data_IF_168482434707
#
_entry.id   IF_168482434707
#
_cell.length_a   1.000
_cell.length_b   1.000
_cell.length_c   1.000
_cell.angle_alpha   90.00
_cell.angle_beta   90.00
_cell.angle_gamma   90.00
#
_symmetry.space_group_name_H-M   'P 1'
#
loop_
_entity.id
_entity.type
_entity.pdbx_description
1 polymer ?
#
# COMPACT_ATOMS: atom_id res chain seq x y z
N UNK A 1 -14.95 -31.98 6.62
CA UNK A 1 -14.10 -32.16 5.42
C UNK A 1 -12.88 -33.11 5.55
N UNK A 2 -12.34 -33.40 4.50
CA UNK A 2 -10.97 -33.97 4.82
C UNK A 2 -9.80 -33.37 5.19
N UNK A 3 -9.58 -32.31 5.54
CA UNK A 3 -8.64 -31.32 6.25
C UNK A 3 -9.05 -31.21 7.59
N UNK A 4 -10.07 -31.38 8.50
CA UNK A 4 -9.63 -31.14 9.65
C UNK A 4 -8.63 -32.04 10.94
N UNK A 5 -7.46 -32.72 9.72
CA UNK A 5 -6.64 -33.11 10.89
C UNK A 5 -5.38 -32.76 10.91
N UNK A 6 -5.92 -31.55 9.27
CA UNK A 6 -4.03 -31.36 8.89
C UNK A 6 -3.78 -30.36 9.98
N UNK A 7 -2.54 -29.90 10.74
CA UNK A 7 -1.65 -28.88 11.64
C UNK A 7 -1.82 -27.77 10.63
N UNK A 8 -1.20 -28.33 9.15
CA UNK A 8 -0.76 -27.44 8.50
C UNK A 8 -2.02 -26.38 7.39
N UNK A 9 -2.90 -27.11 7.29
CA UNK A 9 -4.22 -26.47 6.47
C UNK A 9 -4.40 -25.20 7.28
N UNK A 10 -4.45 -24.14 6.76
CA UNK A 10 -5.26 -22.73 7.52
C UNK A 10 -6.06 -21.70 6.67
N UNK A 11 -6.79 -21.03 6.83
CA UNK A 11 -7.52 -19.94 6.51
C UNK A 11 -6.01 -18.72 6.29
N UNK A 12 -5.53 -18.37 5.22
CA UNK A 12 -4.72 -17.09 5.03
C UNK A 12 -4.66 -16.45 3.82
N UNK A 13 -4.03 -15.42 3.92
CA UNK A 13 -4.19 -14.33 2.67
C UNK A 13 -3.55 -15.26 1.16
N UNK A 14 -4.76 -15.20 0.36
CA UNK A 14 -4.58 -15.64 -1.26
C UNK A 14 -4.90 -14.58 -1.76
N UNK A 15 -3.76 -14.76 -2.50
CA UNK A 15 -2.90 -13.51 -3.32
C UNK A 15 -3.92 -13.66 -5.06
N UNK A 16 -4.30 -14.87 -5.02
CA UNK A 16 -5.48 -14.50 -6.11
C UNK A 16 -6.78 -14.70 -5.74
N UNK A 17 -6.77 -13.55 -4.32
CA UNK A 17 -8.03 -13.47 -3.98
C UNK A 17 -9.29 -14.39 -4.02
N UNK A 18 -8.90 -16.22 -3.61
CA UNK A 18 -9.50 -17.15 -3.73
C UNK A 18 -9.86 -16.96 -2.13
N UNK A 19 -11.08 -16.55 -2.08
CA UNK A 19 -11.95 -16.33 -0.38
C UNK A 19 -12.05 -17.05 0.11
N UNK A 20 -12.13 -18.03 1.51
CA UNK A 20 -13.06 -19.42 2.04
C UNK A 20 -12.17 -20.59 1.61
N UNK A 21 -11.21 -20.45 1.43
CA UNK A 21 -10.38 -21.94 1.08
C UNK A 21 -9.42 -22.06 2.03
N UNK A 22 -8.70 -22.93 2.95
CA UNK A 22 -8.05 -23.18 3.40
C UNK A 22 -6.76 -23.67 2.70
N UNK A 23 -5.16 -23.12 3.56
CA UNK A 23 -4.26 -23.53 2.03
C UNK A 23 -3.33 -24.11 2.86
N UNK A 24 -2.09 -24.42 2.21
CA UNK A 24 -0.74 -24.34 2.69
C UNK A 24 0.21 -23.37 2.43
N UNK A 25 1.25 -23.23 2.64
CA UNK A 25 2.04 -22.44 2.15
C UNK A 25 3.34 -23.10 2.22
N UNK A 26 4.33 -23.06 0.69
CA UNK A 26 5.52 -23.58 0.55
C UNK A 26 6.34 -23.00 0.42
N UNK A 27 7.37 -23.08 1.00
CA UNK A 27 8.88 -22.08 0.68
C UNK A 27 9.77 -22.93 -0.21
N UNK A 28 10.38 -22.84 -1.31
CA UNK A 28 11.54 -23.44 -2.33
C UNK A 28 12.63 -22.84 -2.13
N UNK A 29 13.60 -23.54 -1.69
CA UNK A 29 15.05 -22.71 -1.98
C UNK A 29 15.41 -23.61 -3.22
N UNK A 30 15.97 -22.55 -4.57
CA UNK A 30 16.61 -23.22 -5.65
C UNK A 30 17.79 -22.57 -5.07
N UNK A 31 18.86 -23.07 -6.40
CA UNK A 31 20.25 -22.81 -7.01
C UNK A 31 19.99 -21.65 -7.43
N UNK A 32 21.26 -21.13 -8.35
CA UNK A 32 21.54 -20.51 -9.82
C UNK A 32 20.48 -20.63 -10.83
N UNK A 33 20.18 -22.14 -10.88
CA UNK A 33 19.27 -22.61 -12.16
C UNK A 33 18.10 -23.51 -11.92
N UNK A 34 17.80 -23.07 -10.63
CA UNK A 34 16.37 -23.51 -10.27
C UNK A 34 16.10 -24.66 -10.26
N UNK A 35 17.02 -25.15 -9.68
CA UNK A 35 17.22 -26.53 -9.09
C UNK A 35 16.67 -26.36 -7.64
N UNK A 36 15.43 -27.34 -7.27
CA UNK A 36 15.38 -27.11 -6.17
C UNK A 36 16.18 -28.17 -4.72
N UNK A 37 16.92 -26.98 -4.29
CA UNK A 37 17.53 -27.76 -2.49
C UNK A 37 16.72 -27.73 -1.39
N UNK A 38 15.84 -27.40 -1.30
CA UNK A 38 15.19 -27.31 -0.01
C UNK A 38 13.63 -26.98 0.02
N UNK A 39 12.50 -27.58 0.33
CA UNK A 39 11.57 -27.43 0.10
C UNK A 39 11.00 -27.45 1.78
N UNK A 40 10.39 -26.36 2.42
CA UNK A 40 9.68 -26.10 3.42
C UNK A 40 8.02 -26.01 3.42
N UNK A 41 7.08 -26.71 4.34
CA UNK A 41 5.62 -26.39 4.43
C UNK A 41 5.41 -25.64 5.31
N UNK A 42 4.63 -24.86 5.77
CA UNK A 42 4.51 -23.84 6.28
C UNK A 42 2.75 -24.00 6.66
N UNK A 43 2.12 -23.50 7.67
CA UNK A 43 0.86 -23.24 8.23
C UNK A 43 0.35 -22.32 7.19
N UNK A 44 -0.78 -22.29 6.59
CA UNK A 44 -1.51 -21.69 5.58
C UNK A 44 -1.41 -20.19 5.71
N UNK A 45 -1.75 -20.00 6.72
CA UNK A 45 -1.78 -18.60 7.98
C UNK A 45 -0.52 -17.97 7.86
N UNK A 46 0.78 -18.57 7.50
CA UNK A 46 2.39 -18.09 7.26
C UNK A 46 2.15 -17.12 6.60
N UNK A 47 2.88 -16.10 7.11
CA UNK A 47 3.01 -15.00 6.38
C UNK A 47 4.67 -14.74 5.84
N UNK A 48 5.15 -13.81 4.49
CA UNK A 48 6.03 -14.33 3.96
C UNK A 48 7.43 -13.71 4.61
N UNK A 49 7.10 -13.21 5.56
CA UNK A 49 8.19 -12.41 6.62
C UNK A 49 8.70 -13.82 7.18
N UNK A 50 7.81 -14.49 8.35
CA UNK A 50 8.25 -15.52 8.64
C UNK A 50 9.13 -16.71 8.17
N UNK A 51 8.80 -17.08 6.42
CA UNK A 51 9.21 -17.67 5.44
C UNK A 51 10.56 -17.65 5.28
N UNK A 52 11.01 -16.27 5.21
CA UNK A 52 12.15 -15.32 4.23
C UNK A 52 12.99 -15.86 5.53
N UNK A 53 12.86 -15.49 7.00
CA UNK A 53 13.43 -15.54 8.28
C UNK A 53 13.86 -16.95 8.79
N UNK A 54 13.05 -18.01 8.75
CA UNK A 54 13.50 -19.35 8.33
C UNK A 54 14.25 -19.94 7.45
N UNK A 55 13.90 -19.39 6.14
CA UNK A 55 15.38 -19.82 5.26
C UNK A 55 16.56 -19.09 5.32
N UNK A 56 16.54 -17.79 5.96
CA UNK A 56 18.17 -17.47 6.29
C UNK A 56 18.93 -18.17 7.08
N UNK A 57 18.28 -18.71 8.29
CA UNK A 57 18.41 -19.27 8.93
C UNK A 57 18.88 -20.70 8.62
N UNK A 58 18.64 -21.76 7.59
CA UNK A 58 18.49 -22.75 7.11
C UNK A 58 20.11 -22.65 5.85
N UNK A 59 20.00 -21.45 5.38
CA UNK A 59 21.42 -21.02 4.64
C UNK A 59 22.21 -21.02 5.56
N UNK A 60 22.44 -20.56 6.49
CA UNK A 60 23.70 -20.38 7.50
C UNK A 60 23.95 -21.50 8.39
N UNK A 61 22.66 -22.30 9.21
CA UNK A 61 22.85 -23.37 10.03
C UNK A 61 22.93 -24.89 9.09
N UNK A 62 22.33 -24.78 8.47
CA UNK A 62 22.13 -26.27 7.55
C UNK A 62 23.17 -26.26 6.37
N UNK A 63 23.05 -25.33 5.47
CA UNK A 63 24.00 -25.27 4.12
C UNK A 63 25.77 -24.47 4.40
N UNK A 64 25.66 -23.89 5.62
CA UNK A 64 26.70 -23.54 6.26
C UNK A 64 27.11 -22.28 4.84
N UNK A 65 26.60 -21.47 4.08
CA UNK A 65 27.01 -20.93 3.06
C UNK A 65 27.37 -19.73 3.24
N UNK A 66 28.66 -19.18 2.91
CA UNK A 66 28.92 -17.45 3.35
C UNK A 66 29.36 -16.94 1.88
N UNK A 67 29.04 -15.30 2.04
CA UNK A 67 29.36 -14.71 1.03
C UNK A 67 27.98 -14.59 -0.09
N UNK A 68 26.44 -14.86 0.74
CA UNK A 68 25.70 -14.86 0.31
C UNK A 68 24.53 -12.57 0.33
N UNK A 69 23.98 -12.50 -0.93
CA UNK A 69 23.08 -11.30 -1.35
C UNK A 69 21.91 -12.04 -1.33
N UNK A 70 21.23 -11.69 -0.18
CA UNK A 70 19.95 -11.68 -0.10
C UNK A 70 19.01 -10.52 -0.60
N UNK A 71 18.27 -11.01 -1.97
CA UNK A 71 17.33 -9.99 -2.70
C UNK A 71 15.89 -10.16 -2.19
N UNK A 72 15.00 -9.04 -1.87
CA UNK A 72 13.62 -9.30 -1.77
C UNK A 72 13.35 -7.96 -1.56
N UNK A 73 12.07 -7.56 -1.98
CA UNK A 73 10.96 -6.44 -2.08
C UNK A 73 11.04 -5.70 -0.40
N UNK A 74 10.38 -4.42 -0.35
CA UNK A 74 10.67 -4.10 1.29
C UNK A 74 9.45 -4.49 2.03
N UNK A 75 8.55 -5.16 1.27
CA UNK A 75 7.60 -6.20 1.86
C UNK A 75 7.97 -7.24 2.78
N UNK A 76 9.10 -8.00 1.90
CA UNK A 76 9.91 -9.13 2.20
C UNK A 76 10.83 -8.72 3.43
N UNK A 77 11.95 -7.73 3.13
CA UNK A 77 12.87 -7.54 3.57
C UNK A 77 12.36 -6.61 4.57
N UNK A 78 12.28 -6.13 5.69
CA UNK A 78 12.23 -5.02 6.85
C UNK A 78 13.28 -4.93 7.65
N UNK A 79 13.40 -3.88 8.32
CA UNK A 79 14.41 -3.43 8.99
C UNK A 79 15.50 -4.06 9.64
N UNK A 80 14.19 -4.83 10.36
CA UNK A 80 14.96 -5.76 11.48
C UNK A 80 15.45 -7.51 10.52
N UNK A 81 15.05 -7.81 10.02
CA UNK A 81 15.79 -8.18 9.07
C UNK A 81 17.42 -7.87 8.28
N UNK A 82 16.85 -7.13 7.78
CA UNK A 82 18.44 -6.29 7.38
C UNK A 82 19.46 -6.41 8.55
N UNK A 83 19.32 -5.64 9.76
CA UNK A 83 20.19 -6.19 10.53
C UNK A 83 20.41 -7.70 11.27
N UNK A 84 19.20 -9.18 10.87
CA UNK A 84 19.89 -10.15 11.28
C UNK A 84 20.58 -10.86 9.37
N UNK A 85 19.95 -10.52 9.14
CA UNK A 85 21.20 -10.54 7.43
C UNK A 85 22.31 -10.11 7.86
N UNK A 86 22.72 -8.77 8.28
CA UNK A 86 23.89 -8.35 8.37
C UNK A 86 25.07 -9.30 9.95
N UNK A 87 23.97 -9.68 10.50
CA UNK A 87 24.57 -10.21 11.74
C UNK A 87 24.84 -11.68 11.21
N UNK A 88 24.45 -12.30 10.46
CA UNK A 88 24.88 -13.08 9.21
C UNK A 88 26.13 -13.11 8.78
N UNK A 89 26.66 -12.00 8.35
CA UNK A 89 27.60 -11.65 7.38
C UNK A 89 27.10 -11.97 5.97
N UNK A 90 25.74 -11.36 6.00
CA UNK A 90 25.26 -12.13 4.37
C UNK A 90 24.79 -10.10 3.55
N UNK A 91 25.13 -9.85 2.62
CA UNK A 91 24.64 -8.71 1.95
C UNK A 91 23.13 -8.92 1.94
N UNK A 92 23.05 -7.20 1.41
CA UNK A 92 21.18 -7.61 0.92
C UNK A 92 20.94 -6.13 -0.21
N UNK A 93 20.48 -6.47 -0.74
CA UNK A 93 19.51 -5.67 -1.79
C UNK A 93 17.64 -5.61 -1.38
N UNK A 94 17.42 -4.14 -0.89
CA UNK A 94 15.82 -5.04 -1.15
C UNK A 94 15.53 -2.82 -0.95
N UNK A 95 14.45 -2.71 -1.58
CA UNK A 95 13.42 -1.30 -1.59
C UNK A 95 12.95 -0.78 -0.79
N UNK A 96 13.04 0.06 -0.27
CA UNK A 96 11.92 0.92 0.65
C UNK A 96 10.94 1.65 0.28
N UNK A 97 9.73 1.50 1.32
CA UNK A 97 8.74 2.48 1.00
C UNK A 97 8.83 3.87 0.94
N UNK A 98 7.31 4.17 0.54
CA UNK A 98 7.35 6.06 0.56
C UNK A 98 7.69 6.43 1.70
N UNK A 99 7.03 6.00 2.76
CA UNK A 99 7.07 6.84 4.43
C UNK A 99 8.62 6.52 4.89
N UNK A 100 9.55 5.49 4.47
CA UNK A 100 10.90 5.47 4.86
C UNK A 100 11.70 6.45 3.71
N UNK A 101 11.32 6.61 2.64
CA UNK A 101 11.72 8.12 1.69
C UNK A 101 11.25 9.34 2.45
N UNK A 102 10.35 9.39 2.61
CA UNK A 102 9.79 10.52 3.41
C UNK A 102 10.44 11.01 4.79
N UNK A 103 10.75 9.58 5.45
CA UNK A 103 11.93 9.94 6.82
C UNK A 103 13.28 10.37 6.62
N UNK A 104 13.65 9.67 5.37
CA UNK A 104 15.35 9.47 5.04
C UNK A 104 15.16 11.33 4.56
N UNK A 105 14.38 11.91 3.65
CA UNK A 105 14.54 13.12 3.10
C UNK A 105 14.33 14.47 4.39
N UNK A 106 13.57 13.93 5.36
CA UNK A 106 13.28 15.18 6.50
C UNK A 106 14.31 14.82 7.56
N UNK A 107 15.32 13.95 7.63
CA UNK A 107 16.28 13.68 8.45
C UNK A 107 17.27 14.93 8.67
N UNK A 108 17.83 15.47 9.40
CA UNK A 108 18.43 16.25 9.13
C UNK A 108 19.93 16.80 8.41
N UNK A 109 20.69 15.51 8.87
CA UNK A 109 21.97 15.07 8.76
C UNK A 109 22.19 13.85 7.22
N UNK A 110 20.75 14.01 6.89
CA UNK A 110 20.62 12.63 5.99
C UNK A 110 21.15 13.56 3.89
N UNK A 111 21.74 12.93 3.72
CA UNK A 111 22.27 13.42 2.03
C UNK A 111 21.18 12.86 1.32
N UNK A 112 20.45 12.24 1.76
CA UNK A 112 19.15 12.05 0.66
C UNK A 112 18.17 13.51 0.24
N UNK A 113 17.94 14.40 -0.67
CA UNK A 113 17.23 15.41 -0.80
C UNK A 113 16.13 14.84 -2.07
N UNK A 114 15.18 15.94 -2.00
CA UNK A 114 14.27 15.30 -2.96
C UNK A 114 15.09 15.53 -4.42
N UNK A 115 16.27 16.60 -4.51
CA UNK A 115 16.18 17.17 -5.59
C UNK A 115 17.34 15.91 -6.72
N UNK A 116 18.12 15.22 -5.66
CA UNK A 116 18.41 14.11 -6.10
C UNK A 116 17.74 12.84 -7.00
N UNK A 117 16.36 13.07 -7.00
CA UNK A 117 15.32 12.24 -7.88
C UNK A 117 14.73 13.32 -9.09
N UNK A 118 15.12 14.18 -9.58
CA UNK A 118 15.04 14.73 -10.73
C UNK A 118 16.31 13.76 -11.66
N UNK A 119 16.88 13.41 -11.44
CA UNK A 119 18.57 12.59 -12.29
C UNK A 119 17.63 11.30 -12.33
N UNK A 120 18.23 10.78 -13.84
CA UNK A 120 17.48 9.08 -13.88
C UNK A 120 18.03 8.54 -13.03
N UNK A 121 19.07 8.38 -12.53
CA UNK A 121 19.95 7.42 -11.24
C UNK A 121 20.62 8.24 -10.95
N UNK A 122 20.53 8.12 -9.26
CA UNK A 122 21.15 8.43 -8.33
C UNK A 122 22.03 7.63 -7.47
N UNK A 123 22.94 7.48 -6.40
CA UNK A 123 23.59 7.28 -5.40
C UNK A 123 23.80 7.79 -4.07
N UNK A 124 23.71 7.20 -3.15
CA UNK A 124 24.33 8.08 -1.64
C UNK A 124 24.52 7.26 -0.87
N UNK A 125 25.91 7.07 -0.42
CA UNK A 125 26.52 6.55 0.44
C UNK A 125 26.25 6.75 1.76
N UNK A 126 25.79 6.66 2.99
CA UNK A 126 25.60 6.83 4.31
C UNK A 126 26.05 5.45 5.76
N UNK A 127 27.40 6.18 5.60
CA UNK A 127 27.59 4.81 6.55
C UNK A 127 28.18 3.60 6.29
N UNK A 128 26.81 2.60 6.67
CA UNK A 128 27.90 1.19 5.75
C UNK A 128 26.04 0.67 4.60
N UNK A 129 25.69 1.76 3.94
CA UNK A 129 24.32 1.80 3.59
C UNK A 129 24.52 2.48 2.28
N UNK A 130 24.48 1.73 1.23
CA UNK A 130 23.88 2.37 0.03
C UNK A 130 22.90 2.33 -0.22
N UNK A 131 22.58 3.96 -0.86
CA UNK A 131 21.12 4.15 -1.51
C UNK A 131 21.19 4.44 -3.12
N UNK A 132 20.46 3.98 -3.53
CA UNK A 132 19.94 3.76 -5.35
C UNK A 132 19.03 4.60 -5.43
N UNK A 133 18.91 5.90 -5.83
CA UNK A 133 17.33 6.62 -5.82
C UNK A 133 17.27 6.91 -7.26
N UNK A 134 16.04 6.81 -7.63
CA UNK A 134 15.59 7.04 -8.97
C UNK A 134 14.02 7.23 -9.46
N UNK A 135 13.48 7.99 -9.76
CA UNK A 135 12.13 8.25 -10.37
C UNK A 135 11.84 7.64 -11.67
N UNK A 136 11.01 6.73 -11.96
CA UNK A 136 10.10 6.69 -13.29
C UNK A 136 9.21 7.25 -13.71
N UNK A 137 9.28 8.13 -14.30
CA UNK A 137 8.30 9.02 -14.96
C UNK A 137 6.92 8.62 -15.80
N UNK A 138 7.23 7.51 -15.86
CA UNK A 138 5.87 6.25 -16.68
C UNK A 138 5.13 6.29 -15.27
N UNK A 139 5.88 5.67 -14.29
CA UNK A 139 5.41 5.49 -13.22
C UNK A 139 4.43 5.96 -12.48
N UNK A 140 5.44 7.93 -12.15
CA UNK A 140 4.63 9.20 -11.92
C UNK A 140 3.36 9.45 -12.46
N UNK A 141 3.30 9.15 -14.03
CA UNK A 141 1.90 9.62 -14.42
C UNK A 141 0.82 8.65 -14.57
N UNK A 142 1.12 7.35 -14.56
CA UNK A 142 0.15 6.14 -13.68
C UNK A 142 -0.48 6.73 -12.48
N UNK A 143 0.71 7.07 -11.16
CA UNK A 143 0.25 7.25 -10.20
C UNK A 143 -0.73 8.27 -10.53
N UNK A 144 -0.56 9.74 -11.06
CA UNK A 144 -1.36 10.67 -11.03
C UNK A 144 -2.66 10.56 -11.71
N UNK A 145 -2.70 9.51 -12.49
CA UNK A 145 -4.09 9.20 -13.75
C UNK A 145 -4.85 8.62 -12.72
N UNK A 146 -4.21 7.57 -12.08
CA UNK A 146 -5.14 6.66 -10.80
C UNK A 146 -5.39 7.78 -9.85
N UNK A 147 -4.67 9.01 -9.12
CA UNK A 147 -5.26 9.67 -8.38
C UNK A 147 -6.71 10.76 -8.71
N UNK A 148 -6.62 11.26 -10.21
CA UNK A 148 -7.91 11.86 -10.89
C UNK A 148 -8.99 11.03 -11.30
N UNK A 149 -8.48 9.81 -11.71
CA UNK A 149 -10.07 8.60 -11.53
C UNK A 149 -10.29 8.42 -10.36
N UNK A 150 -9.16 8.38 -8.88
CA UNK A 150 -10.25 8.36 -7.81
C UNK A 150 -10.97 9.76 -7.55
N UNK A 151 -10.54 10.27 -7.71
CA UNK A 151 -11.36 11.58 -7.75
C UNK A 151 -12.35 11.46 -8.15
N UNK A 152 -12.80 11.32 -9.63
CA UNK A 152 -13.98 11.11 -10.19
C UNK A 152 -14.56 10.36 -9.55
N UNK A 153 -14.26 9.36 -9.00
CA UNK A 153 -15.39 8.02 -8.63
C UNK A 153 -15.82 8.86 -7.29
N UNK A 154 -15.25 9.38 -6.53
CA UNK A 154 -15.67 10.01 -5.31
C UNK A 154 -16.65 11.08 -6.01
N UNK A 155 -16.14 11.81 -6.70
CA UNK A 155 -17.56 13.15 -7.04
C UNK A 155 -18.59 11.96 -7.59
N UNK A 156 -18.54 11.26 -8.86
CA UNK A 156 -19.99 10.40 -9.00
C UNK A 156 -20.37 9.65 -7.79
N UNK A 157 -19.57 9.30 -6.66
CA UNK A 157 -20.41 8.71 -5.59
C UNK A 157 -21.26 9.68 -4.38
N UNK A 158 -20.75 10.92 -4.69
CA UNK A 158 -21.17 11.94 -3.66
C UNK A 158 -22.47 12.62 -4.46
N UNK A 159 -22.52 12.44 -5.68
CA UNK A 159 -23.74 13.24 -6.54
C UNK A 159 -24.96 11.70 -6.16
N UNK A 160 -24.55 10.97 -6.89
CA UNK A 160 -25.63 9.58 -5.98
C UNK A 160 -26.00 9.73 -4.48
N UNK A 161 -25.07 9.73 -4.10
CA UNK A 161 -25.56 9.83 -2.57
C UNK A 161 -26.35 10.80 -1.95
N UNK A 162 -25.81 12.21 -2.61
CA UNK A 162 -26.62 13.46 -2.24
C UNK A 162 -27.90 13.29 -3.05
N UNK A 163 -28.13 13.12 -4.10
CA UNK A 163 -29.19 12.83 -4.86
C UNK A 163 -30.01 11.89 -3.94
N UNK A 164 -29.74 10.90 -3.71
CA UNK A 164 -30.98 9.44 -3.01
C UNK A 164 -31.00 10.40 -1.63
N UNK A 165 -30.45 10.57 -0.70
CA UNK A 165 -30.16 11.50 0.24
C UNK A 165 -31.63 12.68 0.46
N UNK A 166 -31.53 13.30 -0.71
CA UNK A 166 -32.22 14.47 -0.69
C UNK A 166 -33.81 13.99 -1.57
N UNK A 167 -33.84 12.78 -2.27
CA UNK A 167 -34.92 12.44 -2.71
C UNK A 167 -35.91 11.24 -1.97
N UNK A 168 -35.11 10.99 -0.81
CA UNK A 168 -35.48 9.94 0.21
C UNK A 168 -35.84 10.61 1.44
N UNK A 169 -37.03 10.92 1.97
CA UNK A 169 -37.72 11.77 3.15
C UNK A 169 -37.35 10.78 4.29
N UNK A 170 -36.70 10.10 4.44
CA UNK A 170 -36.29 9.27 5.31
C UNK A 170 -34.24 9.16 5.85
N UNK A 171 -34.17 9.18 4.89
CA UNK A 171 -32.46 9.15 4.65
C UNK A 171 -32.20 10.74 6.08
N UNK A 172 -31.12 9.48 6.39
CA UNK A 172 -30.55 11.08 7.94
C UNK A 172 -29.43 11.31 7.29
N UNK A 173 -28.79 12.40 7.41
CA UNK A 173 -27.92 13.12 7.58
C UNK A 173 -26.38 12.62 8.03
N UNK A 174 -26.52 11.64 8.72
CA UNK A 174 -25.66 11.32 9.49
C UNK A 174 -24.96 10.21 8.80
N UNK A 175 -26.02 9.28 8.25
CA UNK A 175 -25.41 8.10 7.05
C UNK A 175 -24.73 8.94 6.28
N UNK A 176 -24.98 9.90 5.35
CA UNK A 176 -24.77 10.75 4.13
C UNK A 176 -23.34 10.53 4.67
N UNK A 177 -23.23 11.69 5.75
CA UNK A 177 -21.93 12.34 6.34
C UNK A 177 -20.82 11.17 6.12
N UNK A 178 -21.55 9.61 7.19
CA UNK A 178 -20.41 8.80 7.43
C UNK A 178 -20.37 7.72 5.94
N UNK A 179 -21.19 7.83 5.31
CA UNK A 179 -21.23 7.39 3.82
C UNK A 179 -19.99 8.10 3.09
N UNK A 180 -19.65 9.35 3.03
CA UNK A 180 -18.66 9.68 2.38
C UNK A 180 -17.53 9.84 2.92
N UNK A 181 -17.26 10.23 4.14
CA UNK A 181 -16.14 9.70 4.74
C UNK A 181 -15.04 8.43 4.54
N UNK A 182 -16.43 7.35 4.84
CA UNK A 182 -15.49 5.80 4.47
C UNK A 182 -15.29 5.71 2.94
N UNK A 183 -16.09 6.33 2.00
CA UNK A 183 -15.56 6.57 0.44
C UNK A 183 -14.41 7.35 0.59
N UNK A 184 -14.07 8.10 0.85
CA UNK A 184 -12.85 9.02 1.07
C UNK A 184 -11.95 8.10 1.50
N UNK A 185 -12.13 7.90 3.03
CA UNK A 185 -10.98 6.59 3.30
C UNK A 185 -10.38 5.46 2.34
N UNK A 186 -11.67 4.67 1.78
CA UNK A 186 -11.56 3.51 1.25
C UNK A 186 -10.92 3.79 -0.32
N UNK A 187 -10.91 5.34 -1.00
CA UNK A 187 -10.47 5.71 -2.24
C UNK A 187 -8.64 6.08 -1.83
N UNK A 188 -8.25 6.12 -0.50
CA UNK A 188 -7.05 6.74 0.38
C UNK A 188 -6.77 8.43 -0.31
N UNK A 189 -7.98 8.80 -0.31
CA UNK A 189 -7.73 9.82 -0.17
C UNK A 189 -7.63 11.09 0.97
N UNK A 190 -7.98 10.40 2.08
CA UNK A 190 -7.92 11.36 3.13
C UNK A 190 -6.85 12.38 3.83
N UNK A 191 -6.05 12.21 2.73
CA UNK A 191 -4.72 13.05 3.01
C UNK A 191 -5.02 14.68 2.73
N UNK A 192 -5.52 14.76 1.45
CA UNK A 192 -5.77 16.08 0.61
C UNK A 192 -7.15 16.01 -0.04
N UNK A 193 -8.11 15.00 0.36
CA UNK A 193 -9.79 15.71 0.42
C UNK A 193 -10.46 15.39 1.03
N UNK A 194 -11.45 16.61 1.38
CA UNK A 194 -12.12 16.81 2.49
C UNK A 194 -13.67 16.99 1.75
N UNK A 195 -14.79 16.74 2.35
CA UNK A 195 -15.78 17.17 1.91
C UNK A 195 -17.04 18.35 3.04
N UNK A 196 -17.41 19.27 2.99
CA UNK A 196 -18.05 20.20 3.32
C UNK A 196 -19.92 20.03 2.47
N UNK A 197 -21.01 20.13 4.08
CA UNK A 197 -22.00 19.05 3.65
C UNK A 197 -22.88 20.26 4.22
N UNK A 198 -23.46 21.18 3.34
CA UNK A 198 -24.77 22.72 3.56
C UNK A 198 -25.74 21.74 3.48
N UNK A 199 -26.99 22.24 4.30
CA UNK A 199 -28.39 21.90 4.76
C UNK A 199 -28.75 23.06 4.29
N UNK A 200 -30.13 22.85 3.45
CA UNK A 200 -31.25 24.47 3.17
C UNK A 200 -32.53 23.41 3.11
N UNK A 201 -33.82 24.21 3.81
CA UNK A 201 -35.02 23.60 3.98
C UNK A 201 -35.25 23.81 2.22
N UNK A 202 -36.18 22.12 1.91
CA UNK A 202 -37.25 21.91 0.75
C UNK A 202 -37.62 21.20 0.75
N UNK A 203 -38.52 20.93 -0.25
CA UNK A 203 -39.67 19.57 -0.32
C UNK A 203 -39.57 19.02 -0.81
N UNK A 204 -39.69 17.31 -0.20
CA UNK A 204 -39.81 16.31 -1.50
C UNK A 204 -41.07 15.72 -1.25
N UNK A 205 -41.22 14.53 -2.25
CA UNK A 205 -42.53 14.26 -2.91
C UNK A 205 -42.69 12.82 -2.07
N UNK A 206 -42.87 12.31 -1.44
CA UNK A 206 -42.97 11.09 -0.89
C UNK A 206 -44.60 10.45 -0.92
N UNK A 207 -44.53 9.09 -1.64
CA UNK A 207 -46.02 8.31 -1.23
C UNK A 207 -46.72 8.26 -0.27
N UNK A 208 -47.09 8.80 0.31
CA UNK A 208 -48.57 8.16 1.72
C UNK A 208 -48.89 6.79 1.38
N UNK A 209 -49.65 6.26 2.50
CA UNK A 209 -49.84 4.51 2.79
C UNK A 209 -50.93 4.11 1.69
N UNK A 210 -51.56 5.20 1.45
CA UNK A 210 -52.68 4.85 0.35
C UNK A 210 -52.31 4.99 -1.09
N UNK A 211 -50.71 4.91 -1.49
CA UNK A 211 -50.58 5.67 -2.46
C UNK A 211 -50.64 7.31 -3.04
N UNK A 212 -50.92 8.33 -2.75
CA UNK A 212 -51.25 9.39 -3.07
C UNK A 212 -49.74 10.29 -2.63
N UNK A 213 -49.67 11.40 -3.85
CA UNK A 213 -48.25 11.99 -3.62
C UNK A 213 -48.96 13.13 -2.61
N UNK A 214 -47.88 13.14 -1.93
CA UNK A 214 -47.48 14.09 -0.63
C UNK A 214 -46.42 14.70 -0.50
N UNK A 215 -46.06 16.03 0.15
CA UNK A 215 -44.86 16.88 -0.38
C UNK A 215 -44.67 17.22 1.20
N UNK A 216 -43.76 17.17 1.63
CA UNK A 216 -42.90 16.91 3.28
C UNK A 216 -41.79 17.96 3.06
N UNK A 217 -41.47 18.67 4.08
CA UNK A 217 -40.48 19.27 4.21
C UNK A 217 -39.50 18.91 4.74
N UNK A 218 -37.82 19.17 4.19
CA UNK A 218 -37.13 18.09 4.57
C UNK A 218 -36.07 19.49 4.21
N UNK A 219 -34.58 19.11 5.08
CA UNK A 219 -33.33 19.58 5.03
C UNK A 219 -32.55 19.16 3.75
N UNK A 220 -32.60 19.63 2.75
CA UNK A 220 -31.53 19.19 1.61
C UNK A 220 -30.70 19.48 1.12
N UNK A 221 -29.67 18.39 1.07
CA UNK A 221 -27.78 18.73 1.39
C UNK A 221 -27.12 18.90 0.09
N UNK A 222 -26.55 19.86 -0.11
CA UNK A 222 -25.68 19.92 -1.08
C UNK A 222 -23.97 19.61 -0.60
N UNK A 223 -23.37 19.22 -1.20
CA UNK A 223 -21.94 18.97 -0.80
C UNK A 223 -21.25 19.07 -1.54
N UNK A 224 -20.12 19.47 -1.00
CA UNK A 224 -18.88 20.02 -1.99
C UNK A 224 -17.35 19.39 -1.53
N UNK A 225 -16.63 18.98 -2.49
CA UNK A 225 -15.39 18.42 -2.13
C UNK A 225 -14.14 20.10 -2.46
N UNK A 226 -13.84 19.33 -0.92
CA UNK A 226 -12.39 20.36 -0.95
C UNK A 226 -10.91 19.83 -1.34
N UNK A 227 -10.20 20.29 -1.97
CA UNK A 227 -9.05 19.65 -1.91
C UNK A 227 -7.59 20.66 -1.21
N UNK A 228 -6.89 19.56 -0.51
CA UNK A 228 -5.93 20.97 0.06
C UNK A 228 -4.54 20.36 -1.03
N UNK A 229 -4.44 21.87 -1.97
CA UNK A 229 -3.68 21.60 -2.73
C UNK A 229 -2.34 21.81 -2.71
N UNK A 230 -1.75 21.74 -1.80
CA UNK A 230 -0.43 21.85 -0.48
C UNK A 230 -0.35 20.44 -0.53
N UNK A 231 -1.12 19.77 0.23
CA UNK A 231 -0.99 18.09 0.75
C UNK A 231 -0.93 17.84 -1.06
N UNK A 232 -1.87 17.74 -1.76
CA UNK A 232 -1.51 17.06 -2.89
C UNK A 232 -0.35 17.28 -3.69
N UNK A 233 0.01 18.48 -3.54
CA UNK A 233 1.79 18.46 -4.37
C UNK A 233 2.61 17.94 -3.23
N UNK A 234 2.72 17.95 -2.00
CA UNK A 234 3.23 17.09 -1.33
C UNK A 234 3.67 15.66 -1.14
N UNK A 235 2.34 15.02 -1.04
CA UNK A 235 2.07 14.00 -1.77
C UNK A 235 2.57 13.11 -3.25
N UNK A 236 2.44 14.11 -3.80
CA UNK A 236 3.05 14.10 -5.46
C UNK A 236 4.18 14.21 -5.84
N UNK A 237 5.06 14.66 -5.11
CA UNK A 237 6.88 14.93 -5.21
C UNK A 237 7.31 13.34 -4.98
N UNK A 238 6.51 12.76 -3.99
CA UNK A 238 7.47 11.03 -4.45
C UNK A 238 6.62 10.33 -5.26
N UNK A 239 6.18 10.43 -6.34
CA UNK A 239 5.61 10.10 -7.27
C UNK A 239 6.28 9.66 -8.53
N UNK A 240 6.26 8.05 -8.61
CA UNK A 240 7.32 7.46 -9.21
C UNK A 240 8.99 7.49 -8.73
N UNK A 241 8.57 7.91 -7.43
CA UNK A 241 10.35 7.58 -6.82
C UNK A 241 10.58 6.47 -6.02
N UNK A 242 11.54 5.72 -6.35
CA UNK A 242 12.10 4.57 -5.55
C UNK A 242 13.16 4.72 -5.34
N UNK A 243 13.32 3.70 -3.75
CA UNK A 243 14.98 3.56 -3.08
C UNK A 243 15.52 2.67 -3.16
N UNK A 244 16.11 1.86 -3.71
CA UNK A 244 17.38 0.72 -3.20
C UNK A 244 18.00 1.01 -2.44
N UNK A 245 18.02 0.26 -1.11
CA UNK A 245 19.10 -0.10 -0.37
C UNK A 245 20.18 -0.90 -0.11
N UNK A 246 21.35 -1.21 -0.30
CA UNK A 246 21.97 -2.32 -0.19
C UNK A 246 23.28 -2.50 0.55
N UNK A 247 24.08 -3.42 1.27
CA UNK A 247 25.21 -3.08 1.91
C UNK A 247 26.47 -3.61 1.23
N UNK A 248 26.00 -3.39 0.19
CA UNK A 248 27.09 -3.76 -1.14
C UNK A 248 27.54 -2.41 -1.73
N UNK A 249 28.68 -1.74 -1.41
CA UNK A 249 29.69 -0.64 -1.33
C UNK A 249 30.27 -0.66 -2.77
N UNK A 250 30.70 -1.39 -3.24
CA UNK A 250 31.46 -1.42 -4.81
C UNK A 250 31.17 -1.57 -5.64
N UNK A 251 29.89 -2.43 -5.56
CA UNK A 251 29.37 -2.78 -6.83
C UNK A 251 28.75 -2.13 -7.74
N UNK A 252 28.70 -1.88 -9.59
CA UNK A 252 28.10 -0.90 -10.41
C UNK A 252 26.58 -0.76 -10.07
N UNK A 253 25.79 0.08 -10.10
CA UNK A 253 24.50 0.98 -9.78
C UNK A 253 23.71 0.21 -11.03
N UNK A 254 24.61 -0.33 -12.00
CA UNK A 254 23.51 -0.34 -13.34
C UNK A 254 23.42 -2.16 -13.48
N UNK A 255 24.20 -2.68 -12.22
CA UNK A 255 24.32 -4.36 -12.32
C UNK A 255 23.12 -5.08 -11.18
N UNK A 256 22.60 -3.82 -10.95
CA UNK A 256 21.71 -4.11 -9.43
C UNK A 256 20.25 -3.90 -10.44
#
# INVERSE_FOLDING_TARGET
GEYEDSQLVAYGYNRDGKKGKAQIVVGLLTDEYGHAISIQTYKGNTNDVKTFTDQLDKLKNRFNLENITVVGDGGMIKSKDISKIKDMGYDYITSIGKPSIEKLIKEKDSKIQMSLFDEELREVIEGNTRYILRQNPIRRDEIRQTRESKIKRLEAFIENKTEYYNTHYKAKKETLSKDIDKKISSLKLSKFVSCSITYEEGDVEVKNKDGNQETKTKMLATVEIIIDEKAREEISKLDGCYVITTSLLDTDKETK
#
